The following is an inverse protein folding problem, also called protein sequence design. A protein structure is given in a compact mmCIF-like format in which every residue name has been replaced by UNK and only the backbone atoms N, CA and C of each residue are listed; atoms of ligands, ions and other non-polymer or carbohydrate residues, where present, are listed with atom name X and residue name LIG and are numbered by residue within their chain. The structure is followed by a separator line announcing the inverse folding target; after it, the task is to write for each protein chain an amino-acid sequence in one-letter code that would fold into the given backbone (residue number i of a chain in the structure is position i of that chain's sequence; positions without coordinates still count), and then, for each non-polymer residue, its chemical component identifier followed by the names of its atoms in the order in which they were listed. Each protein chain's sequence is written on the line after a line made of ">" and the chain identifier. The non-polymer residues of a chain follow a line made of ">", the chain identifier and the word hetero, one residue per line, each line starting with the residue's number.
data_IF_208632507635
#
_entry.id   IF_208632507635
#
_cell.length_a   1.000
_cell.length_b   1.000
_cell.length_c   1.000
_cell.angle_alpha   90.00
_cell.angle_beta   90.00
_cell.angle_gamma   90.00
#
_symmetry.space_group_name_H-M   'P 1'
#
loop_
_entity.id
_entity.type
_entity.pdbx_description
1 polymer ?
#
# COMPACT_ATOMS: atom_id res chain seq x y z
N UNK A 1 -13.23 12.75 -30.37
CA UNK A 1 -11.82 12.42 -30.01
C UNK A 1 -10.72 11.80 -30.26
N UNK A 2 -9.57 12.16 -31.65
CA UNK A 2 -8.52 11.92 -31.76
C UNK A 2 -7.81 10.50 -30.92
N UNK A 3 -7.10 10.36 -31.24
CA UNK A 3 -6.15 8.83 -30.09
C UNK A 3 -4.95 9.95 -29.42
N UNK A 4 -4.40 11.02 -30.15
CA UNK A 4 -3.62 11.90 -29.30
C UNK A 4 -3.98 12.66 -28.25
N UNK A 5 -5.44 13.43 -28.42
CA UNK A 5 -6.02 14.07 -27.28
C UNK A 5 -6.69 13.29 -26.13
N UNK A 6 -6.49 11.88 -26.63
CA UNK A 6 -6.84 11.12 -25.13
C UNK A 6 -5.51 10.89 -24.51
N UNK A 7 -4.34 10.51 -25.11
CA UNK A 7 -3.23 10.37 -24.71
C UNK A 7 -2.90 11.68 -23.64
N UNK A 8 -2.91 13.16 -24.67
CA UNK A 8 -2.58 14.40 -23.56
C UNK A 8 -3.19 14.34 -22.37
N UNK A 9 -4.66 13.91 -22.17
CA UNK A 9 -5.26 13.87 -21.11
C UNK A 9 -4.90 12.87 -20.28
N UNK A 10 -5.08 11.31 -20.27
CA UNK A 10 -3.45 10.34 -19.88
C UNK A 10 -2.80 11.33 -18.89
N UNK A 11 -1.79 11.48 -19.48
CA UNK A 11 -0.33 12.30 -18.63
C UNK A 11 -1.05 13.60 -17.84
N UNK A 12 -1.65 14.72 -18.13
CA UNK A 12 -2.49 15.01 -17.64
C UNK A 12 -3.15 14.66 -16.30
N UNK A 13 -3.74 13.64 -16.03
CA UNK A 13 -5.09 13.63 -14.86
C UNK A 13 -3.60 12.66 -14.31
N UNK A 14 -2.65 11.87 -14.67
CA UNK A 14 -1.48 11.51 -14.01
C UNK A 14 -0.41 12.19 -13.24
N UNK A 15 -0.39 13.34 -13.74
CA UNK A 15 0.27 14.25 -13.07
C UNK A 15 -0.82 14.75 -11.80
N UNK A 16 -1.50 15.19 -12.06
CA UNK A 16 -2.75 15.15 -10.81
C UNK A 16 -2.73 14.76 -10.31
N UNK A 17 -2.84 13.00 -10.39
CA UNK A 17 -2.39 11.77 -9.58
C UNK A 17 -1.46 12.57 -8.65
N UNK A 18 -0.51 11.92 -9.13
CA UNK A 18 0.88 12.34 -8.46
C UNK A 18 0.72 13.28 -7.33
N UNK A 19 0.13 14.41 -7.69
CA UNK A 19 0.35 15.63 -6.51
C UNK A 19 -0.72 15.57 -5.77
N UNK A 20 -1.34 14.09 -5.66
CA UNK A 20 -2.33 14.07 -4.63
C UNK A 20 -1.76 13.47 -3.42
N UNK A 21 -1.50 14.11 -2.01
CA UNK A 21 -0.62 13.71 -1.20
C UNK A 21 -1.66 13.66 -0.21
N UNK A 22 -1.56 12.63 0.68
CA UNK A 22 -2.65 11.95 1.87
C UNK A 22 -2.14 12.39 3.13
N UNK A 23 -2.67 12.31 4.44
CA UNK A 23 -2.08 12.62 5.43
C UNK A 23 -1.27 11.07 5.58
N UNK A 24 -0.22 11.10 6.89
CA UNK A 24 0.55 10.04 7.21
C UNK A 24 -0.61 9.14 8.22
N UNK A 25 -1.08 7.82 7.92
CA UNK A 25 -1.80 7.43 8.74
C UNK A 25 -1.33 6.25 9.40
N UNK A 26 -1.55 5.86 10.81
CA UNK A 26 -0.80 5.38 11.76
C UNK A 26 -1.19 3.30 11.12
N UNK A 27 -0.23 2.75 10.63
CA UNK A 27 -0.83 1.21 10.21
C UNK A 27 -0.95 0.33 11.41
N UNK A 28 -1.90 -0.46 11.50
CA UNK A 28 -2.11 -1.27 12.85
C UNK A 28 -1.84 -2.73 12.16
N UNK A 29 -1.54 -3.90 12.99
CA UNK A 29 -1.36 -4.90 12.35
C UNK A 29 -1.92 -6.31 13.48
N UNK A 30 -2.73 -7.10 12.99
CA UNK A 30 -3.24 -8.13 14.06
C UNK A 30 -1.71 -9.45 14.46
N UNK A 31 -1.38 -9.31 15.63
CA UNK A 31 -0.32 -10.15 15.91
C UNK A 31 -0.80 -11.40 16.59
N UNK A 32 -1.51 -11.43 17.59
CA UNK A 32 -2.15 -12.80 17.75
C UNK A 32 -3.27 -12.45 19.03
N UNK A 33 -4.02 -11.77 18.27
CA UNK A 33 -5.87 -11.36 18.50
C UNK A 33 -5.77 -9.96 18.87
N UNK A 34 -4.83 -9.40 18.92
CA UNK A 34 -5.20 -7.90 19.23
C UNK A 34 -4.60 -6.76 17.83
N UNK A 35 -4.80 -5.79 18.06
CA UNK A 35 -3.92 -4.77 16.96
C UNK A 35 -2.26 -3.90 17.74
N UNK A 36 -1.93 -3.87 17.29
CA UNK A 36 -0.38 -3.34 17.70
C UNK A 36 -0.01 -2.54 16.42
N UNK A 37 0.38 -1.40 16.62
CA UNK A 37 1.07 -0.23 15.82
C UNK A 37 2.39 -0.90 14.96
N UNK A 38 2.77 -0.80 13.77
CA UNK A 38 3.65 -1.39 12.69
C UNK A 38 4.65 -0.67 13.19
N UNK A 39 4.68 0.40 13.52
CA UNK A 39 5.99 1.57 13.52
C UNK A 39 6.75 1.03 14.91
N UNK A 40 5.71 0.21 15.87
CA UNK A 40 6.13 -0.11 16.46
C UNK A 40 6.52 -1.35 16.73
N UNK A 41 7.49 -1.91 16.13
CA UNK A 41 7.85 -3.36 15.51
C UNK A 41 9.32 -3.31 15.83
N UNK A 42 9.68 -4.20 16.71
CA UNK A 42 11.72 -4.78 16.76
C UNK A 42 11.65 -5.44 15.74
N UNK A 43 13.17 -5.40 15.69
CA UNK A 43 14.15 -6.02 14.63
C UNK A 43 13.05 -7.47 14.39
N UNK A 44 13.21 -8.31 15.56
CA UNK A 44 12.89 -9.92 15.46
C UNK A 44 11.68 -10.18 14.63
N UNK A 45 10.49 -9.08 15.36
CA UNK A 45 8.86 -9.02 14.62
C UNK A 45 8.91 -8.69 13.30
N UNK A 46 10.30 -8.03 12.65
CA UNK A 46 9.84 -7.59 11.24
C UNK A 46 10.35 -8.59 10.50
N UNK A 47 11.92 -9.78 11.36
CA UNK A 47 11.55 -10.65 10.53
C UNK A 47 10.68 -12.29 10.40
N UNK A 48 10.34 -12.08 11.75
CA UNK A 48 8.91 -12.85 11.44
C UNK A 48 8.13 -12.71 10.83
N UNK A 49 7.54 -11.24 10.26
CA UNK A 49 6.32 -11.28 9.92
C UNK A 49 6.72 -11.66 8.33
N UNK A 50 8.24 -11.22 7.75
CA UNK A 50 8.42 -11.66 6.12
C UNK A 50 8.38 -13.17 6.26
N UNK A 51 8.57 -14.09 7.20
CA UNK A 51 8.18 -15.46 7.13
C UNK A 51 6.84 -15.65 7.07
N UNK A 52 6.10 -14.89 7.45
CA UNK A 52 4.62 -15.37 7.45
C UNK A 52 3.90 -15.67 5.98
N UNK A 53 3.77 -16.68 5.66
CA UNK A 53 2.99 -17.22 4.81
C UNK A 53 1.57 -16.68 4.68
N UNK A 54 1.00 -15.91 3.43
CA UNK A 54 -0.31 -15.71 3.56
C UNK A 54 -1.22 -16.90 2.97
N UNK A 55 -2.40 -17.60 2.79
CA UNK A 55 -3.33 -18.17 1.98
C UNK A 55 -3.37 -17.71 0.87
N UNK A 56 -2.81 -18.27 -0.16
CA UNK A 56 -3.34 -18.11 -1.71
C UNK A 56 -4.05 -19.58 -1.85
N UNK A 57 -5.58 -18.71 -2.09
CA UNK A 57 -6.26 -19.84 -2.84
C UNK A 57 -6.13 -19.91 -4.96
N UNK A 58 -5.79 -20.98 -4.51
CA UNK A 58 -5.55 -21.40 -6.48
C UNK A 58 -6.76 -22.71 -6.78
N UNK A 59 -7.34 -21.90 -7.59
CA UNK A 59 -8.32 -23.35 -7.88
C UNK A 59 -7.70 -23.15 -9.34
#
# INVERSE_FOLDING_TARGET
>A
MTKEEIKAKINKLKSEQTACHGTPCEVYSRVVGYLRPVQSWNKGKKEEFKMREKFSWEC
#
